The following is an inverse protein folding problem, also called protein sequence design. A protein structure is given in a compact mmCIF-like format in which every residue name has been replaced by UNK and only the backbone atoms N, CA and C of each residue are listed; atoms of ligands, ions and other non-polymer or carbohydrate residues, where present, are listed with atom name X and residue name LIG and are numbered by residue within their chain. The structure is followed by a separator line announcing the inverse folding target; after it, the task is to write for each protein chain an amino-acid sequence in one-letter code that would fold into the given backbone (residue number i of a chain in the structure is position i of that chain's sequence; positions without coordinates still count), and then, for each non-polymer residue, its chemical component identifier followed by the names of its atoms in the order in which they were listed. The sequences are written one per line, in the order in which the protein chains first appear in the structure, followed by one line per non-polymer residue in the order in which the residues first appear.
data_IF_546118729804
#
_entry.id   IF_546118729804
#
_cell.length_a   1.000
_cell.length_b   1.000
_cell.length_c   1.000
_cell.angle_alpha   90.00
_cell.angle_beta   90.00
_cell.angle_gamma   90.00
#
_symmetry.space_group_name_H-M   'P 1'
#
loop_
_entity.id
_entity.type
_entity.pdbx_description
1 polymer ?
#
# COMPACT_ATOMS: atom_id res chain seq x y z
N UNK A 1 14.93 7.29 30.86
CA UNK A 1 13.40 7.06 31.18
C UNK A 1 13.46 5.58 31.35
N UNK A 2 12.40 4.71 32.39
CA UNK A 2 12.45 3.32 32.62
C UNK A 2 12.00 3.07 31.40
N UNK A 3 12.32 2.02 30.80
CA UNK A 3 10.92 1.50 29.62
C UNK A 3 9.64 0.34 30.22
N UNK A 4 8.61 0.58 29.77
CA UNK A 4 7.74 0.16 30.12
C UNK A 4 7.82 -1.15 29.53
N UNK A 5 7.23 -1.98 30.30
CA UNK A 5 7.25 -3.94 29.38
C UNK A 5 5.96 -3.72 28.63
N UNK A 6 6.61 -4.36 27.74
CA UNK A 6 5.29 -4.21 26.39
C UNK A 6 5.03 -5.80 26.54
N UNK A 7 3.55 -5.95 26.20
CA UNK A 7 2.65 -6.91 26.72
C UNK A 7 1.86 -7.21 25.36
N UNK A 8 1.90 -8.63 24.77
CA UNK A 8 1.42 -9.10 23.19
C UNK A 8 0.52 -10.59 23.55
N UNK A 9 -0.61 -10.58 23.05
CA UNK A 9 -1.23 -11.65 23.19
C UNK A 9 -0.94 -12.81 22.34
N UNK A 10 -0.65 -13.99 22.58
CA UNK A 10 -0.47 -14.98 22.37
C UNK A 10 -1.33 -16.06 22.61
N UNK A 11 -2.69 -16.82 21.80
CA UNK A 11 -3.68 -17.36 22.39
C UNK A 11 -4.42 -16.52 23.30
N UNK A 12 -4.47 -16.92 24.31
CA UNK A 12 -5.70 -16.07 25.55
C UNK A 12 -4.47 -15.05 26.43
N UNK A 13 -3.17 -15.53 26.48
CA UNK A 13 -2.04 -15.17 27.36
C UNK A 13 -1.53 -13.54 26.94
N UNK A 14 -1.32 -13.29 27.72
CA UNK A 14 -0.43 -11.91 27.63
C UNK A 14 1.17 -12.10 28.26
N UNK A 15 1.78 -12.07 27.43
CA UNK A 15 3.41 -12.43 27.59
C UNK A 15 4.03 -11.48 27.57
N UNK A 16 5.20 -10.39 28.20
CA UNK A 16 5.92 -9.63 27.84
C UNK A 16 7.08 -9.96 26.65
N UNK A 17 6.63 -9.11 26.01
CA UNK A 17 7.37 -9.23 24.50
C UNK A 17 8.95 -8.72 25.02
N UNK A 18 9.65 -9.62 24.39
CA UNK A 18 11.31 -9.38 24.26
C UNK A 18 11.94 -8.80 22.98
N UNK A 19 11.44 -7.86 22.39
CA UNK A 19 11.13 -7.22 21.47
C UNK A 19 10.41 -5.61 21.47
N UNK A 20 11.38 -4.92 21.74
CA UNK A 20 11.36 -3.16 21.32
C UNK A 20 9.99 -2.57 20.75
N UNK A 21 9.46 -1.79 21.49
CA UNK A 21 8.92 -0.98 21.22
C UNK A 21 9.45 0.61 20.71
N UNK A 22 8.71 0.95 19.52
CA UNK A 22 9.21 2.28 18.83
C UNK A 22 8.21 3.10 19.65
N UNK A 23 8.91 3.84 20.59
CA UNK A 23 7.43 4.52 20.86
C UNK A 23 7.13 5.57 20.52
N UNK A 24 7.69 6.14 19.15
CA UNK A 24 7.42 7.00 17.99
C UNK A 24 7.83 6.31 16.46
N UNK A 25 7.40 7.27 15.69
CA UNK A 25 7.80 6.60 14.47
C UNK A 25 9.09 7.08 13.88
N UNK A 26 9.61 8.39 14.65
CA UNK A 26 11.25 8.58 14.47
C UNK A 26 12.36 7.72 15.10
N UNK A 27 11.86 7.22 16.03
CA UNK A 27 12.93 5.78 16.60
C UNK A 27 13.21 5.02 15.59
N UNK A 28 12.10 4.42 14.84
CA UNK A 28 11.49 3.34 14.14
C UNK A 28 12.70 3.41 12.85
N UNK A 29 12.62 5.04 12.89
CA UNK A 29 14.01 5.04 11.38
C UNK A 29 14.92 4.92 12.02
N UNK A 30 15.82 5.40 12.39
CA UNK A 30 16.96 5.38 13.39
C UNK A 30 17.60 4.05 14.06
N UNK A 31 16.70 2.91 13.79
CA UNK A 31 17.07 1.17 13.62
C UNK A 31 17.23 1.04 12.07
N UNK A 32 18.06 0.30 11.83
CA UNK A 32 18.20 -0.05 10.64
C UNK A 32 17.17 -1.29 10.27
N UNK A 33 16.01 -0.78 10.30
CA UNK A 33 14.59 -1.75 9.98
C UNK A 33 14.27 -1.24 8.43
N UNK A 34 14.08 -1.43 7.75
CA UNK A 34 13.27 -1.63 7.05
C UNK A 34 11.76 -0.69 7.03
N UNK A 35 11.60 0.13 6.55
CA UNK A 35 10.87 1.17 7.44
C UNK A 35 9.19 0.68 6.36
N UNK A 36 9.31 -0.47 5.91
CA UNK A 36 8.09 -1.08 5.59
C UNK A 36 7.14 -1.50 6.47
N UNK A 37 8.05 -2.32 6.93
CA UNK A 37 7.86 -3.64 8.32
C UNK A 37 7.49 -3.00 9.38
N UNK A 38 7.95 -1.93 9.83
CA UNK A 38 7.64 -0.88 11.51
C UNK A 38 6.43 -0.16 11.64
N UNK A 39 6.16 0.77 9.97
CA UNK A 39 4.96 1.72 10.03
C UNK A 39 3.85 1.51 9.08
N UNK A 40 3.87 -0.17 8.50
CA UNK A 40 2.61 -0.18 7.89
C UNK A 40 1.99 -1.35 8.54
N UNK A 41 1.91 -1.74 9.23
CA UNK A 41 1.27 -2.70 9.95
C UNK A 41 0.99 -1.95 11.10
N UNK A 42 1.40 -0.83 11.80
CA UNK A 42 1.13 -0.17 12.96
C UNK A 42 -0.42 0.69 13.19
N UNK A 43 -1.74 -0.07 13.11
CA UNK A 43 -2.57 0.51 13.62
C UNK A 43 -2.55 -0.27 15.59
N UNK A 44 -1.41 -0.85 15.71
CA UNK A 44 -1.55 -1.54 16.95
C UNK A 44 -0.97 -0.19 18.59
N UNK A 45 -0.70 1.23 18.05
CA UNK A 45 0.44 1.60 18.77
C UNK A 45 -1.02 2.70 19.45
N UNK A 46 -1.74 3.35 18.30
CA UNK A 46 -3.05 4.16 18.94
C UNK A 46 -4.38 3.00 19.53
N UNK A 47 -4.45 1.83 19.32
CA UNK A 47 -5.15 0.97 19.88
C UNK A 47 -4.49 1.01 21.65
N UNK A 48 -3.26 0.27 21.57
CA UNK A 48 -2.43 0.44 22.66
C UNK A 48 -2.24 1.60 24.08
N UNK A 49 -2.00 2.90 23.14
CA UNK A 49 -2.66 4.39 23.76
C UNK A 49 -4.20 4.26 24.35
N UNK A 50 -4.97 4.08 23.74
CA UNK A 50 -6.05 4.20 24.08
C UNK A 50 -6.19 3.48 24.97
N UNK A 51 -6.13 1.89 25.12
CA UNK A 51 -6.01 0.39 26.12
C UNK A 51 -5.41 1.26 27.99
N UNK A 52 -4.33 1.93 27.21
CA UNK A 52 -3.23 2.08 28.42
C UNK A 52 -4.26 3.81 29.15
N UNK A 53 -4.78 4.62 28.41
CA UNK A 53 -5.32 6.01 29.05
C UNK A 53 -6.79 5.16 29.56
N UNK A 54 -7.37 4.21 28.61
CA UNK A 54 -8.84 3.59 29.24
C UNK A 54 -8.43 2.85 30.82
N UNK A 55 -7.02 2.22 31.02
CA UNK A 55 -7.12 1.41 31.64
C UNK A 55 -6.64 2.15 33.13
N UNK A 56 -5.87 3.33 32.62
CA UNK A 56 -5.56 4.40 33.74
C UNK A 56 -6.92 5.15 34.83
N UNK A 57 -7.89 5.07 33.55
CA UNK A 57 -9.04 6.33 33.82
C UNK A 57 -9.97 5.00 34.43
N UNK A 58 -10.47 4.27 34.23
CA UNK A 58 -11.33 3.52 34.91
C UNK A 58 -10.98 2.35 35.85
N UNK A 59 -9.21 1.82 35.58
CA UNK A 59 -9.20 0.92 36.14
C UNK A 59 -9.79 -0.81 35.80
N UNK A 60 -10.55 -0.73 34.63
CA UNK A 60 -10.79 -1.94 33.99
C UNK A 60 -10.39 -1.97 32.52
N UNK A 61 -10.60 -3.30 31.95
CA UNK A 61 -10.30 -3.30 30.75
C UNK A 61 -11.45 -2.67 30.02
N UNK A 62 -10.94 -2.20 28.40
CA UNK A 62 -11.87 -1.62 27.34
C UNK A 62 -12.55 -2.24 26.59
N UNK A 63 -13.79 -2.28 26.75
CA UNK A 63 -14.65 -3.26 26.05
C UNK A 63 -13.90 -3.37 24.60
N UNK A 64 -14.44 -4.29 23.76
CA UNK A 64 -13.78 -5.31 22.59
C UNK A 64 -14.46 -4.05 21.40
N UNK A 65 -15.88 -2.99 22.01
CA UNK A 65 -16.38 -2.10 20.96
C UNK A 65 -15.35 -0.86 21.01
N UNK A 66 -14.43 -0.88 22.09
CA UNK A 66 -13.64 0.22 22.74
C UNK A 66 -12.13 0.36 22.33
N UNK A 67 -11.66 -0.75 21.73
CA UNK A 67 -10.57 -1.35 20.98
C UNK A 67 -10.51 -1.12 19.61
N UNK A 68 -11.26 -0.47 18.90
CA UNK A 68 -11.66 0.02 17.92
C UNK A 68 -11.12 0.97 16.96
N UNK A 69 -9.98 1.19 17.17
CA UNK A 69 -8.54 1.58 16.41
C UNK A 69 -9.15 1.44 14.71
N UNK A 70 -9.24 1.81 13.93
CA UNK A 70 -9.08 1.88 11.88
C UNK A 70 -7.93 1.66 11.59
N UNK A 71 -7.97 0.49 11.30
CA UNK A 71 -6.42 -0.07 10.54
C UNK A 71 -6.26 0.44 9.60
N UNK A 72 -5.31 1.21 8.91
CA UNK A 72 -4.62 2.02 8.10
C UNK A 72 -3.02 1.08 7.77
N UNK A 73 -3.00 0.89 6.57
CA UNK A 73 -1.70 -0.24 5.88
C UNK A 73 -2.21 -0.92 4.68
N UNK A 74 -1.21 -1.25 4.35
CA UNK A 74 -0.75 -1.94 3.19
C UNK A 74 -1.37 -3.45 3.25
N UNK A 75 -1.70 -4.42 2.49
CA UNK A 75 -2.36 -5.61 2.05
C UNK A 75 -1.06 -6.17 2.87
N UNK A 76 -1.28 -7.12 4.06
CA UNK A 76 -0.03 -8.24 4.12
C UNK A 76 -0.35 -9.74 4.04
N UNK A 77 0.41 -10.66 3.83
CA UNK A 77 0.00 -12.07 3.94
C UNK A 77 0.96 -12.93 4.23
N UNK A 78 0.61 -13.90 5.22
CA UNK A 78 1.54 -15.02 5.50
C UNK A 78 1.41 -16.20 5.23
N UNK A 79 1.99 -16.43 4.95
CA UNK A 79 2.31 -17.98 4.49
C UNK A 79 3.46 -18.89 4.66
N UNK A 80 2.88 -20.09 5.60
CA UNK A 80 3.84 -21.03 6.45
C UNK A 80 3.36 -22.57 5.79
N UNK A 81 4.27 -23.03 5.97
CA UNK A 81 4.09 -24.62 5.55
C UNK A 81 5.33 -25.61 6.15
N UNK A 82 4.71 -26.24 6.96
CA UNK A 82 5.25 -26.69 8.65
C UNK A 82 6.64 -27.61 7.28
N UNK A 83 5.90 -28.42 6.72
CA UNK A 83 6.72 -29.96 6.37
C UNK A 83 7.11 -29.59 4.95
N UNK A 84 6.27 -28.88 3.93
CA UNK A 84 6.86 -28.50 2.60
C UNK A 84 6.97 -27.15 2.31
N UNK A 85 7.84 -26.52 2.48
CA UNK A 85 8.49 -25.26 2.44
C UNK A 85 9.27 -25.06 1.21
N UNK A 86 9.31 -25.35 0.45
CA UNK A 86 10.10 -25.75 -1.20
C UNK A 86 8.96 -25.74 -1.92
N UNK A 87 7.73 -26.22 -1.63
CA UNK A 87 6.72 -26.12 -2.24
C UNK A 87 5.48 -24.69 -2.07
N UNK A 88 5.77 -24.55 -0.92
CA UNK A 88 5.25 -23.25 -0.69
C UNK A 88 5.46 -22.22 -1.45
N UNK A 89 7.50 -21.77 -1.40
CA UNK A 89 7.55 -21.09 -2.42
C UNK A 89 7.66 -21.25 -4.20
N UNK A 90 7.31 -22.29 -4.43
CA UNK A 90 6.92 -22.58 -5.80
C UNK A 90 5.81 -21.86 -5.98
N UNK A 91 4.66 -22.26 -4.87
CA UNK A 91 2.99 -22.11 -5.38
C UNK A 91 2.90 -20.43 -5.00
N UNK A 92 3.55 -19.83 -4.29
CA UNK A 92 3.87 -18.49 -3.85
C UNK A 92 4.35 -17.93 -5.20
N UNK A 93 5.52 -18.06 -5.45
CA UNK A 93 6.05 -17.79 -6.74
C UNK A 93 4.42 -17.94 -7.99
N UNK A 94 4.35 -19.12 -8.42
CA UNK A 94 3.13 -19.13 -9.34
C UNK A 94 1.71 -18.42 -9.18
N UNK A 95 1.88 -18.05 -7.71
CA UNK A 95 0.30 -17.22 -7.21
C UNK A 95 0.71 -15.68 -7.71
N UNK A 96 2.37 -15.22 -7.34
CA UNK A 96 2.41 -13.89 -7.46
C UNK A 96 2.35 -13.84 -9.14
N UNK A 97 2.87 -14.38 -9.98
CA UNK A 97 3.50 -14.41 -11.32
C UNK A 97 1.72 -14.60 -12.15
N UNK A 98 1.05 -15.21 -11.38
CA UNK A 98 -0.40 -14.82 -12.33
C UNK A 98 -1.30 -14.00 -12.19
N UNK A 99 -1.17 -13.34 -10.65
CA UNK A 99 -1.81 -12.26 -10.28
C UNK A 99 -0.99 -10.69 -11.19
N UNK A 100 0.75 -10.74 -11.57
CA UNK A 100 1.17 -9.99 -11.93
C UNK A 100 0.86 -10.31 -13.85
N UNK A 101 0.57 -11.54 -14.40
CA UNK A 101 -0.14 -11.25 -15.56
C UNK A 101 -1.11 -11.25 -15.88
N UNK A 102 -2.10 -10.90 -14.46
CA UNK A 102 -3.29 -10.76 -14.78
C UNK A 102 -3.55 -8.99 -14.51
N UNK A 103 -3.03 -8.87 -13.67
CA UNK A 103 -2.98 -7.00 -12.98
C UNK A 103 -2.42 -6.57 -13.95
N UNK A 104 -1.11 -6.83 -14.37
CA UNK A 104 -0.18 -5.81 -14.78
C UNK A 104 0.85 -5.39 -13.49
N UNK A 105 0.39 -5.72 -13.06
CA UNK A 105 1.22 -4.90 -11.08
C UNK A 105 2.92 -5.38 -11.59
N UNK A 106 3.71 -4.15 -11.36
CA UNK A 106 5.17 -4.46 -10.88
C UNK A 106 5.37 -5.54 -9.95
N UNK A 107 6.42 -6.16 -10.18
CA UNK A 107 7.03 -7.37 -9.22
C UNK A 107 7.49 -6.47 -8.12
N UNK A 108 7.92 -5.03 -8.33
CA UNK A 108 8.72 -4.70 -7.12
C UNK A 108 7.42 -3.82 -6.31
N UNK A 109 6.18 -4.05 -6.09
CA UNK A 109 5.32 -3.85 -5.48
C UNK A 109 5.34 -4.95 -4.35
N UNK A 110 5.38 -6.44 -4.81
CA UNK A 110 5.44 -7.15 -4.12
C UNK A 110 6.76 -7.12 -3.06
N UNK A 111 6.84 -6.73 -1.96
CA UNK A 111 7.67 -7.02 -0.72
C UNK A 111 7.61 -7.80 -0.13
N UNK A 112 8.37 -8.80 -0.18
CA UNK A 112 8.74 -10.07 0.09
C UNK A 112 9.82 -10.21 1.16
N UNK A 113 9.43 -11.27 2.36
CA UNK A 113 10.58 -11.94 3.05
C UNK A 113 10.35 -13.25 3.32
N UNK A 114 11.63 -13.85 3.00
CA UNK A 114 12.35 -14.78 3.65
C UNK A 114 11.80 -14.87 5.42
N UNK A 115 10.76 -15.58 6.01
CA UNK A 115 10.32 -15.97 7.33
C UNK A 115 11.73 -15.93 8.89
N UNK A 116 12.64 -16.62 8.20
CA UNK A 116 13.74 -17.31 9.06
C UNK A 116 13.11 -18.29 9.64
N UNK A 117 11.84 -18.83 9.07
CA UNK A 117 11.27 -20.37 9.47
C UNK A 117 10.99 -21.44 8.41
N UNK A 118 9.58 -21.14 8.40
CA UNK A 118 9.02 -22.38 7.40
C UNK A 118 7.90 -21.80 6.37
N UNK A 119 8.42 -20.46 6.12
CA UNK A 119 7.20 -19.85 5.36
C UNK A 119 7.64 -18.06 5.27
N UNK A 120 7.01 -17.43 4.22
CA UNK A 120 6.87 -15.98 4.01
C UNK A 120 5.98 -15.41 3.82
N UNK A 121 6.62 -13.70 4.05
CA UNK A 121 5.12 -12.86 4.09
C UNK A 121 5.79 -11.80 2.92
N UNK A 122 4.47 -10.91 2.66
CA UNK A 122 3.74 -10.18 1.31
C UNK A 122 3.58 -9.16 1.84
N UNK A 123 4.10 -7.89 1.56
CA UNK A 123 3.05 -6.77 1.40
C UNK A 123 3.13 -6.20 0.33
N UNK A 124 1.83 -5.68 0.17
CA UNK A 124 1.61 -4.44 -0.95
C UNK A 124 1.26 -3.39 -0.88
N UNK A 125 1.60 -2.60 -1.13
CA UNK A 125 1.19 -1.72 -0.55
C UNK A 125 -0.17 -0.45 -0.65
N UNK A 126 -0.61 -0.22 0.08
CA UNK A 126 -1.72 0.46 -0.04
C UNK A 126 -2.35 1.05 -1.22
N UNK A 127 -1.52 1.69 -1.70
CA UNK A 127 -1.60 2.68 -2.71
C UNK A 127 -1.82 2.06 -3.87
N UNK A 128 -1.27 0.57 -4.10
CA UNK A 128 -1.47 -0.18 -5.28
C UNK A 128 -2.70 -0.31 -5.31
N UNK A 129 -3.77 -0.75 -4.34
CA UNK A 129 -4.86 -0.90 -4.22
C UNK A 129 -5.81 0.58 -4.13
N UNK A 130 -5.29 1.76 -4.02
CA UNK A 130 -6.09 3.05 -4.14
C UNK A 130 -6.37 3.07 -3.01
N UNK A 131 -5.92 2.90 -1.44
CA UNK A 131 -6.01 2.59 -0.48
C UNK A 131 -5.01 4.03 0.61
N UNK A 132 -4.95 4.92 -0.49
CA UNK A 132 -3.90 5.75 0.45
C UNK A 132 -4.45 6.48 1.49
N UNK A 133 -4.27 6.18 2.66
CA UNK A 133 -5.19 7.29 3.85
C UNK A 133 -6.02 6.86 4.24
N UNK A 134 -6.86 5.56 3.44
CA UNK A 134 -7.89 4.49 4.03
C UNK A 134 -7.86 4.42 5.08
N UNK A 135 -8.76 4.47 6.12
CA UNK A 135 -8.39 3.73 7.34
C UNK A 135 -9.94 2.74 8.09
N UNK A 136 -10.33 1.39 8.61
CA UNK A 136 -10.98 1.30 8.65
C UNK A 136 -10.86 0.11 9.38
N UNK A 137 -11.94 -0.21 10.29
CA UNK A 137 -11.58 -1.66 11.37
C UNK A 137 -11.80 -2.40 11.01
N UNK A 138 -12.62 -3.29 9.81
CA UNK A 138 -12.89 -3.81 9.13
C UNK A 138 -11.76 -4.32 7.97
N UNK A 139 -10.85 -3.31 7.54
CA UNK A 139 -9.86 -3.17 6.68
C UNK A 139 -9.07 -4.98 6.30
N UNK A 140 -8.86 -5.66 7.48
CA UNK A 140 -7.94 -6.69 7.61
C UNK A 140 -9.52 -7.68 7.53
N UNK A 141 -10.58 -7.61 7.64
CA UNK A 141 -11.07 -8.33 6.93
C UNK A 141 -11.74 -8.60 5.71
N UNK A 142 -11.10 -7.31 5.17
CA UNK A 142 -11.08 -6.95 3.57
C UNK A 142 -10.26 -7.87 3.12
N UNK A 143 -8.96 -7.05 3.49
CA UNK A 143 -7.71 -8.13 3.03
C UNK A 143 -7.90 -9.69 3.12
N UNK A 144 -8.51 -9.99 3.94
CA UNK A 144 -9.01 -11.58 4.25
C UNK A 144 -9.60 -11.85 3.09
N UNK A 145 -10.31 -11.46 2.63
CA UNK A 145 -11.01 -11.81 1.52
C UNK A 145 -10.19 -11.80 0.29
N UNK A 146 -9.62 -10.85 0.03
CA UNK A 146 -8.60 -10.03 -1.04
C UNK A 146 -7.59 -11.05 -1.40
N UNK A 147 -7.38 -12.10 0.00
CA UNK A 147 -6.46 -13.06 -0.10
C UNK A 147 -6.85 -13.69 -1.68
N UNK A 148 -8.21 -14.24 -1.59
CA UNK A 148 -9.20 -15.16 -2.15
C UNK A 148 -8.91 -14.96 -3.76
N UNK A 149 -9.52 -13.47 -3.85
CA UNK A 149 -9.49 -12.66 -5.37
C UNK A 149 -7.96 -12.66 -6.00
N UNK A 150 -7.05 -12.42 -4.97
CA UNK A 150 -5.72 -12.26 -5.55
C UNK A 150 -4.56 -13.45 -6.03
N UNK A 151 -5.81 -15.09 -5.53
CA UNK A 151 -5.47 -16.21 -6.26
C UNK A 151 -4.07 -16.68 -5.17
N UNK A 152 -4.44 -16.19 -3.56
CA UNK A 152 -3.97 -16.23 -2.33
C UNK A 152 -4.35 -17.00 -2.08
N UNK A 153 -5.54 -17.62 -1.57
CA UNK A 153 -5.99 -17.56 -0.71
C UNK A 153 -5.94 -19.61 -0.17
N UNK A 154 -6.04 -20.08 -0.78
CA UNK A 154 -5.41 -21.14 -0.86
C UNK A 154 -4.12 -21.95 0.43
N UNK A 155 -3.16 -20.60 0.32
CA UNK A 155 -1.36 -20.52 0.38
C UNK A 155 -1.01 -20.03 1.75
N UNK A 156 -2.15 -18.71 1.87
CA UNK A 156 -2.05 -17.68 3.12
C UNK A 156 -2.94 -18.39 4.12
N UNK A 157 -1.86 -18.02 5.29
CA UNK A 157 -2.32 -18.22 6.71
C UNK A 157 -3.78 -16.99 7.13
N UNK A 158 -5.18 -17.05 7.20
CA UNK A 158 -5.90 -16.36 7.16
C UNK A 158 -6.22 -15.63 8.66
N UNK A 159 -5.31 -16.58 9.62
CA UNK A 159 -5.36 -16.29 11.22
C UNK A 159 -4.27 -14.87 11.64
N UNK A 160 -4.04 -14.51 10.50
CA UNK A 160 -3.19 -13.38 10.22
C UNK A 160 -4.35 -12.14 10.43
N UNK A 161 -5.08 -12.37 10.45
CA UNK A 161 -6.21 -11.17 9.98
C UNK A 161 -6.95 -10.85 11.60
N UNK A 162 -6.94 -10.44 12.29
CA UNK A 162 -7.24 -10.78 13.80
C UNK A 162 -8.25 -9.90 14.41
N UNK A 163 -8.76 -8.81 13.49
CA UNK A 163 -9.54 -7.75 13.40
C UNK A 163 -9.69 -6.87 14.84
N UNK A 164 -8.47 -6.27 15.48
CA UNK A 164 -8.25 -5.76 16.19
C UNK A 164 -7.81 -6.61 17.64
N UNK A 165 -7.43 -7.39 17.69
CA UNK A 165 -6.61 -8.15 18.48
C UNK A 165 -5.18 -8.28 18.46
N UNK A 166 -5.00 -7.00 18.01
CA UNK A 166 -3.50 -7.41 17.72
C UNK A 166 -2.69 -8.64 16.90
N UNK A 167 -1.97 -8.05 15.84
CA UNK A 167 -0.98 -9.66 15.56
C UNK A 167 0.94 -8.83 15.74
N UNK A 168 1.62 -9.36 15.94
CA UNK A 168 3.21 -8.75 16.00
C UNK A 168 3.24 -9.19 14.76
N UNK A 169 4.02 -8.44 13.63
CA UNK A 169 5.02 -8.77 12.96
C UNK A 169 6.13 -8.60 13.22
N UNK A 170 6.99 -9.38 12.88
CA UNK A 170 8.54 -9.84 12.62
C UNK A 170 9.61 -8.60 12.28
N UNK A 171 9.87 -7.62 12.81
CA UNK A 171 11.42 -6.72 12.25
C UNK A 171 12.39 -7.94 11.29
N UNK A 172 12.83 -7.43 10.21
CA UNK A 172 13.48 -8.09 9.53
C UNK A 172 15.06 -7.92 10.40
N UNK A 173 16.25 -8.71 10.11
CA UNK A 173 17.40 -8.75 10.38
C UNK A 173 17.51 -9.24 11.76
N UNK A 174 16.78 -9.44 12.57
CA UNK A 174 16.36 -9.91 14.03
C UNK A 174 16.93 -11.51 14.11
N UNK A 175 17.81 -11.68 14.61
CA UNK A 175 18.01 -13.14 14.77
C UNK A 175 17.13 -14.15 15.86
N UNK A 176 16.52 -15.30 15.59
CA UNK A 176 15.98 -15.96 16.18
C UNK A 176 16.67 -17.10 17.16
N UNK A 177 16.70 -18.08 17.90
CA UNK A 177 16.89 -18.65 18.94
C UNK A 177 17.40 -20.23 17.74
N UNK A 178 16.66 -20.45 16.50
CA UNK A 178 16.91 -21.13 15.99
C UNK A 178 18.08 -20.50 14.53
N UNK A 179 19.08 -19.37 15.09
CA UNK A 179 20.11 -18.70 14.23
C UNK A 179 19.70 -18.13 12.94
N UNK A 180 18.43 -17.60 12.76
CA UNK A 180 18.27 -17.79 11.29
C UNK A 180 17.57 -16.12 11.63
N UNK A 181 17.14 -15.52 10.67
CA UNK A 181 16.63 -14.00 10.75
C UNK A 181 15.62 -13.79 9.53
N UNK A 182 14.24 -12.94 9.80
CA UNK A 182 13.76 -12.35 8.85
C UNK A 182 14.49 -11.34 7.53
N UNK A 183 14.88 -11.86 6.21
CA UNK A 183 15.71 -11.54 5.43
C UNK A 183 14.39 -11.26 4.14
N UNK A 184 14.42 -9.86 3.74
CA UNK A 184 13.72 -9.29 2.66
C UNK A 184 14.24 -10.22 1.64
N UNK A 185 13.45 -10.74 0.42
CA UNK A 185 13.83 -11.16 -0.95
C UNK A 185 12.98 -10.72 -2.08
N UNK A 186 13.62 -10.93 -3.23
CA UNK A 186 12.70 -10.29 -4.38
C UNK A 186 11.87 -11.46 -4.38
N UNK A 187 11.16 -10.65 -5.50
CA UNK A 187 10.11 -11.71 -6.41
C UNK A 187 10.91 -13.06 -7.80
N UNK A 188 12.34 -12.35 -7.89
CA UNK A 188 13.12 -12.71 -9.09
C UNK A 188 13.88 -13.94 -8.02
N UNK A 189 14.05 -13.60 -6.66
CA UNK A 189 14.58 -14.82 -5.64
C UNK A 189 13.44 -15.99 -5.00
N UNK A 190 12.67 -15.32 -5.05
CA UNK A 190 11.32 -16.45 -5.15
C UNK A 190 11.38 -17.38 -7.01
N UNK A 191 11.67 -17.05 -7.69
CA UNK A 191 12.08 -17.92 -8.80
C UNK A 191 12.79 -18.47 -9.33
N UNK A 192 14.47 -17.96 -8.79
CA UNK A 192 15.61 -18.44 -9.72
C UNK A 192 16.48 -19.15 -8.10
N UNK A 193 15.89 -19.40 -7.01
CA UNK A 193 16.42 -19.76 -5.86
C UNK A 193 15.69 -20.78 -5.13
N UNK A 194 16.30 -21.57 -4.15
CA UNK A 194 15.37 -22.71 -3.31
C UNK A 194 15.41 -21.99 -1.87
N UNK A 195 14.22 -22.65 -1.58
CA UNK A 195 14.46 -22.93 0.02
C UNK A 195 15.67 -22.36 0.71
N UNK A 196 16.68 -24.02 0.61
CA UNK A 196 17.82 -23.93 0.85
C UNK A 196 18.68 -22.41 1.22
N UNK A 197 18.86 -22.06 -0.22
CA UNK A 197 19.60 -20.66 -0.62
C UNK A 197 19.30 -19.58 0.40
N UNK A 198 17.84 -19.62 0.45
CA UNK A 198 17.15 -18.93 1.68
C UNK A 198 17.30 -19.04 2.75
N UNK A 199 17.88 -19.89 3.66
CA UNK A 199 18.29 -20.63 4.58
C UNK A 199 19.63 -20.05 4.88
N UNK A 200 20.65 -20.17 4.32
CA UNK A 200 21.57 -19.62 4.08
C UNK A 200 22.16 -18.34 4.33
N UNK A 201 21.09 -17.64 3.47
CA UNK A 201 21.18 -15.87 3.43
C UNK A 201 20.81 -15.66 4.35
N UNK A 202 19.69 -16.08 5.12
CA UNK A 202 18.89 -15.73 6.50
C UNK A 202 19.87 -16.07 7.53
N UNK A 203 20.71 -17.45 7.82
CA UNK A 203 21.85 -17.42 8.50
C UNK A 203 22.96 -16.84 8.49
N UNK A 204 23.56 -15.89 7.04
CA UNK A 204 24.39 -15.01 7.12
C UNK A 204 24.27 -13.78 7.72
N UNK A 205 25.16 -13.18 7.20
CA UNK A 205 25.54 -11.96 8.09
C UNK A 205 25.29 -10.45 7.03
N UNK A 206 25.42 -11.04 5.94
CA UNK A 206 24.95 -9.83 4.43
C UNK A 206 24.03 -9.26 4.99
N UNK A 207 23.78 -7.58 5.00
CA UNK A 207 22.48 -6.92 4.82
C UNK A 207 22.54 -6.51 3.19
N UNK A 208 21.84 -7.47 2.42
CA UNK A 208 21.43 -6.85 1.07
C UNK A 208 20.18 -6.04 0.98
N UNK A 209 19.50 -5.02 1.24
CA UNK A 209 18.43 -4.58 0.93
C UNK A 209 17.50 -4.03 -0.56
N UNK A 210 17.19 -4.67 -1.27
CA UNK A 210 16.90 -4.60 -2.79
C UNK A 210 16.76 -3.16 -3.02
N UNK A 211 17.30 -3.07 -4.58
CA UNK A 211 17.00 -1.69 -4.49
C UNK A 211 15.26 -1.30 -4.99
N UNK A 212 15.09 -0.15 -4.12
CA UNK A 212 13.43 0.45 -4.53
C UNK A 212 12.76 -0.30 -4.77
N UNK A 213 11.78 -1.16 -3.36
CA UNK A 213 10.36 -1.18 -3.80
C UNK A 213 9.26 -0.16 -3.31
N UNK A 214 9.64 0.51 -4.59
CA UNK A 214 9.39 1.98 -4.70
C UNK A 214 8.27 1.85 -5.61
N UNK A 215 7.50 0.80 -6.19
CA UNK A 215 6.09 0.81 -7.02
C UNK A 215 5.25 1.11 -6.21
N UNK A 216 4.53 2.43 -6.04
CA UNK A 216 3.31 2.92 -5.62
C UNK A 216 2.33 3.12 -6.24
N UNK A 217 2.05 2.64 -7.68
CA UNK A 217 1.29 3.50 -8.09
C UNK A 217 0.13 2.66 -7.94
N UNK A 218 -1.50 3.19 -8.46
CA UNK A 218 -2.64 2.46 -8.16
C UNK A 218 -2.62 1.48 -9.26
N UNK A 219 -2.92 0.37 -9.13
CA UNK A 219 -3.63 -0.67 -10.07
C UNK A 219 -4.98 -0.77 -10.29
N UNK A 220 -5.39 -0.51 -11.28
CA UNK A 220 -6.72 -1.15 -11.75
C UNK A 220 -7.24 -2.02 -11.28
N UNK A 221 -6.71 -3.46 -11.20
CA UNK A 221 -7.43 -4.25 -11.35
C UNK A 221 -7.31 -4.64 -10.06
N UNK A 222 -6.34 -4.34 -8.94
CA UNK A 222 -6.33 -4.18 -7.75
C UNK A 222 -7.17 -3.63 -6.69
N UNK A 223 -7.94 -1.91 -7.83
CA UNK A 223 -8.37 -1.52 -7.53
C UNK A 223 -10.07 -1.91 -7.71
N UNK A 224 -9.82 -2.71 -8.43
CA UNK A 224 -11.72 -3.42 -8.98
C UNK A 224 -11.68 -4.24 -7.79
N UNK A 225 -10.49 -5.33 -7.64
CA UNK A 225 -10.69 -6.40 -6.36
C UNK A 225 -11.69 -5.38 -4.95
N UNK A 226 -10.77 -4.58 -4.82
CA UNK A 226 -11.35 -3.86 -3.43
C UNK A 226 -12.72 -3.21 -3.48
N UNK A 227 -13.19 -3.06 -4.62
CA UNK A 227 -14.40 -2.42 -4.86
C UNK A 227 -15.46 -3.60 -4.51
N UNK A 228 -15.32 -4.50 -5.28
CA UNK A 228 -15.96 -5.80 -5.59
C UNK A 228 -16.18 -6.54 -4.43
N UNK A 229 -14.92 -6.58 -3.53
CA UNK A 229 -15.24 -7.36 -2.18
C UNK A 229 -16.37 -6.58 -1.22
N UNK A 230 -15.68 -5.12 -1.21
CA UNK A 230 -16.35 -4.19 -0.08
C UNK A 230 -18.07 -4.21 -0.58
N UNK A 231 -18.33 -4.42 -1.91
CA UNK A 231 -19.48 -3.96 -2.19
C UNK A 231 -20.24 -5.75 -1.68
N UNK A 232 -19.59 -6.08 -1.73
CA UNK A 232 -20.76 -7.76 -1.33
C UNK A 232 -20.02 -7.73 0.28
N UNK A 233 -19.41 -7.21 0.56
CA UNK A 233 -19.38 -7.32 2.45
C UNK A 233 -20.63 -6.23 2.70
N UNK A 234 -20.82 -5.33 1.92
CA UNK A 234 -22.22 -4.45 2.01
C UNK A 234 -23.01 -4.78 1.84
N UNK A 235 -23.15 -5.62 0.82
CA UNK A 235 -24.57 -6.39 0.46
C UNK A 235 -25.02 -7.50 1.44
N UNK A 236 -24.13 -8.50 2.30
CA UNK A 236 -24.03 -9.30 2.83
C UNK A 236 -24.20 -9.14 4.42
N UNK A 237 -24.16 -7.68 4.23
CA UNK A 237 -24.57 -6.92 5.82
C UNK A 237 -26.01 -6.15 5.56
N UNK A 238 -26.27 -5.97 5.01
CA UNK A 238 -27.66 -5.56 4.41
C UNK A 238 -29.19 -6.65 4.56
N UNK A 239 -28.44 -7.83 3.89
CA UNK A 239 -29.40 -9.16 4.27
C UNK A 239 -28.97 -9.13 5.74
N UNK A 240 -28.29 -9.37 6.42
CA UNK A 240 -28.01 -9.75 7.63
C UNK A 240 -28.39 -9.15 8.81
N UNK A 241 -28.38 -7.56 8.66
CA UNK A 241 -29.15 -6.69 9.33
C UNK A 241 -30.20 -5.85 8.56
N UNK A 242 -31.48 -6.25 8.03
CA UNK A 242 -32.64 -6.06 7.46
C UNK A 242 -33.46 -4.97 8.90
N UNK A 243 -33.42 -5.44 10.14
CA UNK A 243 -34.20 -4.95 11.03
C UNK A 243 -33.35 -3.97 12.18
N UNK A 244 -32.17 -3.70 12.14
CA UNK A 244 -31.55 -2.72 12.57
C UNK A 244 -31.19 -1.53 12.06
N UNK A 245 -31.12 -0.32 12.94
CA UNK A 245 -31.04 0.96 12.38
C UNK A 245 -29.71 1.17 11.38
N UNK A 246 -29.73 2.61 10.94
CA UNK A 246 -28.66 2.71 10.00
C UNK A 246 -27.38 2.98 10.55
N UNK A 247 -25.99 1.72 10.33
CA UNK A 247 -24.75 1.92 10.62
C UNK A 247 -24.15 3.78 9.90
N UNK A 248 -23.65 4.45 11.18
CA UNK A 248 -22.73 5.48 10.31
C UNK A 248 -21.81 5.07 9.01
N UNK A 249 -21.04 3.73 8.76
CA UNK A 249 -20.23 3.20 7.82
C UNK A 249 -21.14 3.45 6.97
N UNK A 250 -22.46 3.56 6.07
CA UNK A 250 -22.78 3.79 5.54
C UNK A 250 -22.43 4.34 4.31
N UNK A 251 -21.98 5.32 4.49
CA UNK A 251 -21.18 6.46 3.84
C UNK A 251 -19.51 5.98 3.15
N UNK A 252 -19.28 5.38 3.53
CA UNK A 252 -17.74 4.81 3.44
C UNK A 252 -17.45 4.19 1.99
N UNK A 253 -16.96 4.39 1.44
CA UNK A 253 -16.37 4.01 0.06
C UNK A 253 -15.10 4.13 -0.21
N UNK A 254 -14.42 3.15 0.32
CA UNK A 254 -13.03 2.63 0.28
C UNK A 254 -12.47 3.45 -0.94
N UNK A 255 -12.78 3.22 -2.22
CA UNK A 255 -12.55 4.16 -3.14
C UNK A 255 -12.96 5.57 -3.26
N UNK A 256 -13.74 5.86 -2.62
CA UNK A 256 -14.63 7.43 -2.54
C UNK A 256 -13.73 8.37 -2.52
N UNK A 257 -12.33 8.26 -1.75
CA UNK A 257 -11.67 9.27 -1.62
C UNK A 257 -10.63 9.50 -2.82
N UNK A 258 -10.49 8.34 -3.63
CA UNK A 258 -9.45 8.17 -4.61
C UNK A 258 -10.10 8.58 -6.24
N UNK A 259 -11.57 8.02 -5.89
CA UNK A 259 -12.58 8.09 -7.39
C UNK A 259 -13.06 9.14 -7.79
N UNK A 260 -13.87 9.93 -6.68
CA UNK A 260 -14.64 11.02 -6.38
C UNK A 260 -13.80 12.07 -6.79
N UNK A 261 -12.41 12.24 -6.12
CA UNK A 261 -11.22 12.80 -5.79
C UNK A 261 -10.37 12.66 -7.45
N UNK A 262 -10.41 11.72 -8.13
CA UNK A 262 -9.35 11.53 -9.52
C UNK A 262 -10.44 11.90 -10.54
N UNK A 263 -11.98 11.55 -10.19
CA UNK A 263 -12.93 12.07 -11.52
C UNK A 263 -12.64 13.53 -11.74
N UNK A 264 -13.47 13.78 -10.14
CA UNK A 264 -13.23 15.50 -10.00
C UNK A 264 -11.91 16.47 -10.73
N UNK A 265 -10.84 15.60 -10.31
CA UNK A 265 -9.51 16.54 -10.67
C UNK A 265 -9.43 15.99 -12.23
N UNK A 266 -9.78 14.78 -12.87
CA UNK A 266 -9.71 14.76 -14.33
C UNK A 266 -10.74 15.67 -14.99
N UNK A 267 -11.33 16.00 -14.02
CA UNK A 267 -12.77 16.69 -14.61
C UNK A 267 -12.17 18.17 -14.72
N UNK A 268 -11.39 18.62 -13.48
CA UNK A 268 -10.78 20.36 -13.46
C UNK A 268 -9.59 20.25 -14.28
N UNK A 269 -8.81 19.21 -14.66
CA UNK A 269 -7.99 19.58 -15.40
C UNK A 269 -8.58 19.47 -17.03
N UNK A 270 -9.19 18.74 -17.26
CA UNK A 270 -10.21 18.76 -18.62
C UNK A 270 -10.47 19.93 -18.98
N UNK A 271 -11.37 20.37 -18.14
CA UNK A 271 -12.05 22.13 -18.06
C UNK A 271 -10.68 23.04 -18.08
N UNK A 272 -10.06 23.01 -17.66
CA UNK A 272 -8.78 23.90 -17.50
C UNK A 272 -8.08 23.73 -18.41
N UNK A 273 -8.04 22.41 -19.22
CA UNK A 273 -6.98 22.54 -20.33
C UNK A 273 -7.82 22.87 -21.98
N UNK A 274 -9.20 22.59 -21.83
CA UNK A 274 -10.07 23.36 -22.37
C UNK A 274 -10.91 24.64 -22.86
N UNK A 275 -9.98 25.06 -21.20
CA UNK A 275 -10.17 26.87 -21.53
C UNK A 275 -8.76 27.21 -21.61
N UNK A 276 -7.62 26.86 -21.80
CA UNK A 276 -6.72 27.76 -22.43
C UNK A 276 -7.09 27.85 -23.91
N UNK A 277 -6.25 29.12 -24.27
CA UNK A 277 -6.36 29.47 -25.67
C UNK A 277 -5.59 29.06 -26.38
N UNK A 278 -5.94 28.24 -27.87
CA UNK A 278 -5.09 27.49 -28.34
C UNK A 278 -3.35 28.42 -28.73
N UNK A 279 -3.70 29.42 -28.89
CA UNK A 279 -2.02 30.01 -28.37
C UNK A 279 -1.30 29.91 -27.74
N UNK A 280 -1.74 29.22 -26.24
CA UNK A 280 -0.38 28.69 -25.67
C UNK A 280 -0.23 27.84 -25.70
N UNK A 281 -1.10 26.65 -26.69
CA UNK A 281 -0.04 25.74 -27.02
C UNK A 281 0.68 25.50 -28.13
N UNK A 282 0.57 27.43 -28.95
CA UNK A 282 2.09 27.91 -29.57
C UNK A 282 2.84 28.02 -28.81
N UNK A 283 3.12 28.52 -27.71
CA UNK A 283 3.90 28.97 -26.79
C UNK A 283 4.85 27.82 -26.21
N UNK A 284 6.06 27.84 -26.76
CA UNK A 284 7.16 27.06 -26.27
C UNK A 284 7.11 26.60 -24.75
N UNK A 285 7.06 27.40 -23.90
CA UNK A 285 7.38 27.56 -22.73
C UNK A 285 6.26 27.48 -21.69
N UNK A 286 4.76 27.86 -21.99
CA UNK A 286 3.35 27.43 -21.46
C UNK A 286 3.18 25.99 -21.84
N UNK A 287 3.35 25.71 -23.69
CA UNK A 287 3.57 24.43 -23.29
C UNK A 287 4.07 23.59 -22.84
N UNK A 288 5.31 23.56 -22.25
CA UNK A 288 5.96 23.28 -21.38
C UNK A 288 5.84 23.04 -20.10
N UNK A 289 5.43 24.05 -19.37
CA UNK A 289 4.61 24.01 -18.26
C UNK A 289 3.72 23.40 -18.32
N UNK A 290 2.91 23.03 -19.14
CA UNK A 290 1.42 22.36 -19.05
C UNK A 290 1.61 20.57 -18.96
N UNK A 291 2.80 20.36 -19.81
CA UNK A 291 3.30 18.95 -19.79
C UNK A 291 4.13 18.83 -18.93
N UNK A 292 4.78 19.65 -17.94
CA UNK A 292 5.73 19.22 -16.61
C UNK A 292 4.11 19.11 -15.47
N UNK A 293 2.97 20.01 -15.55
CA UNK A 293 2.15 19.81 -14.32
C UNK A 293 1.34 18.69 -14.92
N UNK A 294 1.55 18.32 -15.97
CA UNK A 294 0.75 16.78 -15.91
C UNK A 294 1.36 15.86 -15.71
N UNK A 295 2.75 15.63 -16.07
CA UNK A 295 3.59 14.71 -16.01
C UNK A 295 3.71 14.54 -14.47
N UNK A 296 3.67 15.85 -13.40
CA UNK A 296 3.72 15.73 -11.90
C UNK A 296 1.98 14.95 -11.66
N UNK A 297 1.38 15.55 -12.51
CA UNK A 297 -0.01 15.04 -11.71
C UNK A 297 -0.37 13.36 -12.11
N UNK A 298 0.26 13.11 -13.07
CA UNK A 298 -0.39 11.86 -13.64
C UNK A 298 1.39 11.03 -13.25
N UNK A 299 1.97 11.54 -12.75
CA UNK A 299 3.38 10.86 -12.54
C UNK A 299 4.40 10.09 -13.56
N UNK A 300 4.07 10.78 -14.76
CA UNK A 300 5.03 10.71 -16.12
C UNK A 300 3.82 9.26 -16.44
N UNK A 301 3.01 9.13 -15.81
CA UNK A 301 1.62 7.59 -16.92
C UNK A 301 1.11 8.10 -18.47
N UNK A 302 0.97 6.98 -18.76
CA UNK A 302 0.34 6.91 -20.37
C UNK A 302 -0.95 8.01 -20.51
N UNK A 303 -1.48 8.24 -19.87
CA UNK A 303 -3.25 8.78 -19.37
C UNK A 303 -2.37 10.37 -19.28
N UNK A 304 -1.35 11.01 -18.31
CA UNK A 304 -1.11 12.16 -18.61
C UNK A 304 -0.57 12.54 -19.56
N UNK A 305 0.32 11.72 -20.85
CA UNK A 305 0.95 12.01 -21.73
C UNK A 305 -0.57 12.44 -22.44
N UNK A 306 -1.45 11.57 -22.64
CA UNK A 306 -2.80 11.61 -23.42
C UNK A 306 -3.29 12.64 -23.35
N UNK A 307 -3.21 13.18 -22.35
CA UNK A 307 -4.33 14.68 -21.62
C UNK A 307 -3.30 15.75 -22.43
N UNK A 308 -1.73 15.96 -22.31
CA UNK A 308 -1.31 16.63 -23.35
C UNK A 308 -0.86 16.19 -24.53
N UNK A 309 -1.26 15.57 -24.83
CA UNK A 309 -0.64 15.22 -26.83
C UNK A 309 -2.62 15.92 -27.32
N UNK A 310 -3.35 15.42 -26.53
CA UNK A 310 -5.05 15.85 -26.88
C UNK A 310 -5.09 17.48 -26.40
N UNK A 311 -4.31 17.84 -25.73
CA UNK A 311 -4.54 19.51 -25.92
C UNK A 311 -3.70 19.99 -26.98
N UNK A 312 -2.51 19.47 -26.88
CA UNK A 312 -1.41 20.15 -27.83
C UNK A 312 -1.60 19.60 -29.50
N UNK A 313 -2.48 18.67 -30.10
CA UNK A 313 -3.18 18.64 -31.48
C UNK A 313 -3.48 19.76 -32.02
N UNK A 314 -3.65 20.81 -31.08
CA UNK A 314 -4.72 22.04 -31.66
C UNK A 314 -3.71 22.80 -32.22
N UNK A 315 -2.39 22.38 -31.89
CA UNK A 315 -0.97 23.74 -32.68
C UNK A 315 -0.31 23.20 -34.03
N UNK A 316 -0.58 24.34 -34.95
CA UNK A 316 -0.08 23.82 -36.07
C UNK A 316 1.58 23.40 -36.27
N UNK A 317 2.11 23.46 -34.51
CA UNK A 317 3.32 23.08 -34.32
C UNK A 317 4.05 21.72 -34.03
N UNK A 318 2.26 20.97 -33.96
CA UNK A 318 2.65 20.26 -33.21
C UNK A 318 3.52 18.83 -33.98
N UNK A 319 3.83 18.20 -32.93
CA UNK A 319 4.77 16.70 -33.39
C UNK A 319 4.79 15.72 -32.59
N UNK A 320 4.17 14.63 -33.05
CA UNK A 320 3.97 13.91 -31.72
C UNK A 320 5.52 12.76 -31.20
N UNK A 321 6.54 12.68 -32.18
CA UNK A 321 7.91 12.41 -32.10
C UNK A 321 8.44 13.66 -30.78
N UNK A 322 8.49 14.71 -31.07
CA UNK A 322 8.84 15.82 -30.04
C UNK A 322 8.00 15.52 -28.95
N UNK A 323 6.97 15.25 -28.55
CA UNK A 323 6.19 15.48 -27.31
C UNK A 323 6.24 14.24 -27.01
N UNK A 324 6.41 12.97 -27.48
CA UNK A 324 7.02 12.13 -26.95
C UNK A 324 8.26 11.92 -26.14
N UNK A 325 9.54 12.75 -26.65
CA UNK A 325 10.48 12.83 -26.38
C UNK A 325 11.16 14.09 -24.81
N UNK A 326 9.91 14.98 -25.17
CA UNK A 326 10.06 15.35 -23.99
C UNK A 326 9.19 15.00 -22.74
N UNK A 327 8.34 14.14 -22.78
CA UNK A 327 7.47 14.15 -22.08
C UNK A 327 9.01 13.20 -20.63
N UNK A 328 9.19 12.00 -21.84
CA UNK A 328 10.46 11.02 -21.12
C UNK A 328 11.62 12.12 -20.67
N UNK A 329 11.62 13.17 -20.89
CA UNK A 329 12.69 14.03 -20.29
C UNK A 329 12.39 14.92 -18.80
N UNK A 330 11.04 14.90 -18.55
CA UNK A 330 10.36 15.45 -17.42
C UNK A 330 10.71 14.30 -16.09
N UNK A 331 11.16 14.91 -14.65
CA UNK A 331 11.04 14.19 -13.56
C UNK A 331 10.58 14.90 -12.49
N UNK A 332 10.00 13.71 -12.00
CA UNK A 332 9.27 13.72 -11.00
C UNK A 332 9.89 14.07 -9.08
N UNK A 333 9.60 15.32 -8.80
CA UNK A 333 10.03 15.72 -7.59
C UNK A 333 11.18 16.23 -7.05
N UNK A 334 11.21 17.42 -7.69
CA UNK A 334 12.30 18.42 -8.37
C UNK A 334 12.15 19.38 -7.12
N UNK A 335 13.20 20.60 -6.78
CA UNK A 335 12.59 21.73 -5.94
C UNK A 335 11.80 23.19 -6.70
N UNK A 336 12.28 22.99 -7.82
CA UNK A 336 11.14 23.73 -8.63
C UNK A 336 9.60 23.68 -9.47
N UNK A 337 8.93 23.22 -8.14
CA UNK A 337 7.73 22.32 -8.37
C UNK A 337 6.61 23.45 -9.34
N UNK A 338 6.86 22.75 -10.46
CA UNK A 338 5.43 23.01 -11.35
C UNK A 338 4.74 21.95 -11.23
N UNK A 339 3.52 22.00 -10.69
CA UNK A 339 2.11 21.61 -9.96
C UNK A 339 0.57 21.75 -11.03
N UNK A 340 -0.16 20.86 -11.02
CA UNK A 340 -1.46 21.42 -11.22
C UNK A 340 -1.83 22.61 -10.67
N UNK A 341 -1.76 23.51 -9.55
CA UNK A 341 -1.78 24.93 -9.17
C UNK A 341 -0.98 25.78 -10.33
N UNK A 342 -0.05 25.24 -10.83
CA UNK A 342 0.39 26.17 -12.23
C UNK A 342 -0.19 25.99 -13.75
N UNK A 343 -1.44 24.65 -13.80
CA UNK A 343 -2.12 24.71 -15.02
C UNK A 343 -3.35 25.22 -14.61
N UNK A 344 -4.06 25.32 -13.26
CA UNK A 344 -5.08 26.11 -12.90
C UNK A 344 -5.24 27.69 -12.82
N UNK A 345 -3.70 28.36 -12.45
CA UNK A 345 -3.42 29.09 -12.40
C UNK A 345 -3.67 30.10 -14.31
N UNK A 346 -2.54 28.93 -15.62
CA UNK A 346 -3.08 29.94 -16.13
C UNK A 346 -4.79 29.86 -17.22
N UNK A 347 -5.41 29.06 -16.69
CA UNK A 347 -6.19 28.61 -16.90
C UNK A 347 -7.94 29.68 -16.39
N UNK A 348 -6.94 30.25 -14.92
CA UNK A 348 -8.25 31.27 -14.59
C UNK A 348 -7.55 32.91 -14.79
N UNK A 349 -6.19 33.06 -15.70
CA UNK A 349 -5.61 34.04 -16.59
C UNK A 349 -6.23 34.36 -17.91
N UNK A 350 -6.76 33.00 -18.02
CA UNK A 350 -7.25 32.69 -20.23
C UNK A 350 -8.80 33.67 -19.60
N UNK A 351 -9.61 33.73 -18.78
CA UNK A 351 -11.17 33.19 -18.40
C UNK A 351 -11.83 32.72 -17.36
#
# INVERSE_FOLDING_TARGET
MRFGQHWYRHKDEWRPGPWLPFPNLDQALDAECDFVSVLELYTTVDAYRTWQQHHRDHGRKPSEQSLSVPFRGPFYADFDSADQPEILRMELHRALDRLRQQSGIDPRAFRLWFSGGKGFHLVIPASCFGLEGFQHRKLPTLYRYLTKELGLGEICDPAVYSEGRGRLWRVSWKRRPNGMRKIPITWQDLAQSTFDDMCQWSAGNTTWVPEHMHANEPNPYLRHAVKREWDQWRQDRKNRNAHIQPNPDRNLDPLRWTTERHQHQDRLISEALQSLPSTYADDYQTWLTVGMALHQAYRGSDEGLKLWRDWSVQSPKYDARVLSRKWRSFKVGGRDRITLGTLFYLAKKAG
#
